data_IF_160838935443
#
_entry.id   IF_160838935443
#
_cell.length_a   1.000
_cell.length_b   1.000
_cell.length_c   1.000
_cell.angle_alpha   90.00
_cell.angle_beta   90.00
_cell.angle_gamma   90.00
#
_symmetry.space_group_name_H-M   'P 1'
#
loop_
_entity.id
_entity.type
_entity.pdbx_description
1 polymer ?
#
# COMPACT_ATOMS: atom_id res chain seq x y z
N UNK A 1 -36.42 42.63 42.79
CA UNK A 1 -36.52 41.80 41.74
C UNK A 1 -35.02 41.63 41.83
N UNK A 2 -34.97 40.56 41.88
CA UNK A 2 -33.10 40.36 41.47
C UNK A 2 -33.10 39.65 39.84
N UNK A 3 -32.52 40.33 39.13
CA UNK A 3 -32.42 39.88 37.64
C UNK A 3 -31.52 38.88 37.78
N UNK A 4 -31.98 37.10 37.40
CA UNK A 4 -31.41 36.37 37.18
C UNK A 4 -30.19 36.68 35.88
N UNK A 5 -28.47 36.62 35.78
CA UNK A 5 -28.30 36.89 34.93
C UNK A 5 -28.23 35.94 33.67
N UNK A 6 -28.12 36.12 32.22
CA UNK A 6 -28.42 35.43 31.19
C UNK A 6 -27.68 33.95 31.38
N UNK A 7 -28.09 32.81 31.20
CA UNK A 7 -27.31 31.99 31.29
C UNK A 7 -26.39 31.84 30.06
N UNK A 8 -24.80 32.23 30.21
CA UNK A 8 -24.29 31.83 29.18
C UNK A 8 -24.45 30.51 28.70
N UNK A 9 -24.22 29.84 27.17
CA UNK A 9 -24.34 29.80 26.65
C UNK A 9 -23.20 28.17 27.07
N UNK A 10 -23.35 27.04 27.80
CA UNK A 10 -22.95 25.66 27.29
C UNK A 10 -23.53 25.04 26.56
N UNK A 11 -24.79 25.37 26.21
CA UNK A 11 -26.02 24.55 25.27
C UNK A 11 -25.49 24.24 23.90
N UNK A 12 -25.68 25.24 23.44
CA UNK A 12 -24.62 25.45 21.79
C UNK A 12 -23.57 24.75 21.43
N UNK A 13 -22.46 23.98 22.54
CA UNK A 13 -21.31 23.80 22.06
C UNK A 13 -21.73 22.27 22.34
N UNK A 14 -22.88 21.71 22.91
CA UNK A 14 -23.63 20.54 23.46
C UNK A 14 -24.03 19.96 22.45
N UNK A 15 -25.20 20.72 22.11
CA UNK A 15 -25.98 20.77 20.57
C UNK A 15 -24.90 20.65 19.76
N UNK A 16 -23.84 21.33 19.33
CA UNK A 16 -23.41 21.13 18.30
C UNK A 16 -22.45 20.14 18.20
N UNK A 17 -21.92 19.32 19.05
CA UNK A 17 -21.31 18.22 19.50
C UNK A 17 -22.43 16.76 19.39
N UNK A 18 -23.84 16.81 19.81
CA UNK A 18 -24.45 15.92 19.92
C UNK A 18 -25.49 15.81 17.95
N UNK A 19 -25.26 16.96 17.53
CA UNK A 19 -25.80 17.10 16.05
C UNK A 19 -24.63 16.18 15.22
N UNK A 20 -23.26 16.37 15.90
CA UNK A 20 -21.89 15.46 15.22
C UNK A 20 -22.10 13.98 15.37
N UNK A 21 -22.09 13.87 16.98
CA UNK A 21 -22.40 12.58 16.70
C UNK A 21 -23.79 11.54 16.47
N UNK A 22 -24.81 12.88 16.12
CA UNK A 22 -25.82 12.24 15.49
C UNK A 22 -26.10 11.98 13.95
N UNK A 23 -24.84 12.41 13.14
CA UNK A 23 -25.24 11.50 12.04
C UNK A 23 -25.97 10.19 11.81
N UNK A 24 -27.06 10.40 11.42
CA UNK A 24 -27.94 9.22 10.74
C UNK A 24 -27.53 8.81 10.07
N UNK A 25 -26.84 7.62 9.83
CA UNK A 25 -25.91 6.67 8.96
C UNK A 25 -27.30 6.41 8.11
N UNK A 26 -27.31 6.92 7.10
CA UNK A 26 -28.08 6.84 6.00
C UNK A 26 -28.34 4.91 5.72
N UNK A 27 -29.46 4.75 5.49
CA UNK A 27 -29.92 3.38 5.90
C UNK A 27 -30.69 3.08 4.48
N UNK A 28 -29.83 2.94 3.59
CA UNK A 28 -30.70 2.80 1.95
C UNK A 28 -31.88 1.71 2.41
N UNK A 29 -32.96 2.05 1.19
CA UNK A 29 -34.41 0.96 1.84
C UNK A 29 -33.71 -0.03 1.01
N UNK A 30 -34.18 -1.52 1.49
CA UNK A 30 -33.78 -2.74 1.30
C UNK A 30 -34.79 -2.61 -0.09
N UNK A 31 -34.49 -3.01 -1.36
CA UNK A 31 -35.14 -2.89 -2.47
C UNK A 31 -34.41 -4.14 -3.56
N UNK A 32 -35.28 -5.35 -3.02
CA UNK A 32 -34.66 -6.79 -3.57
C UNK A 32 -34.02 -6.60 -5.53
N UNK A 33 -35.27 -5.64 -6.26
CA UNK A 33 -34.80 -5.80 -7.29
C UNK A 33 -33.17 -4.72 -7.59
N UNK A 34 -33.15 -4.35 -7.19
CA UNK A 34 -31.75 -3.09 -7.03
C UNK A 34 -31.00 -4.41 -6.72
N UNK A 35 -30.83 -4.93 -5.32
CA UNK A 35 -29.76 -5.48 -4.48
C UNK A 35 -29.23 -6.58 -5.84
N UNK A 36 -30.33 -7.51 -6.44
CA UNK A 36 -30.08 -8.28 -7.26
C UNK A 36 -29.17 -7.89 -8.56
N UNK A 37 -29.39 -6.52 -9.05
CA UNK A 37 -28.58 -6.22 -10.45
C UNK A 37 -27.85 -5.73 -10.24
N UNK A 38 -27.41 -5.42 -9.06
CA UNK A 38 -25.78 -5.14 -8.17
C UNK A 38 -25.42 -6.25 -8.28
N UNK A 39 -25.85 -7.15 -7.44
CA UNK A 39 -25.62 -8.29 -7.72
C UNK A 39 -24.79 -9.33 -8.75
N UNK A 40 -25.38 -8.99 -9.46
CA UNK A 40 -25.06 -9.58 -11.01
C UNK A 40 -24.02 -9.02 -11.80
N UNK A 41 -24.18 -7.83 -11.53
CA UNK A 41 -23.08 -6.90 -11.80
C UNK A 41 -21.85 -6.82 -11.39
N UNK A 42 -21.71 -7.20 -10.13
CA UNK A 42 -20.32 -7.52 -9.75
C UNK A 42 -20.38 -8.82 -9.60
N UNK A 43 -21.10 -10.03 -9.70
CA UNK A 43 -20.85 -11.46 -10.00
C UNK A 43 -19.74 -11.44 -11.36
N UNK A 44 -20.56 -10.60 -12.84
CA UNK A 44 -20.04 -10.93 -14.16
C UNK A 44 -18.39 -10.57 -14.14
N UNK A 45 -18.36 -9.36 -13.29
CA UNK A 45 -16.87 -8.79 -13.30
C UNK A 45 -16.48 -9.67 -12.13
N UNK A 46 -16.71 -10.35 -11.36
CA UNK A 46 -15.98 -11.00 -10.40
C UNK A 46 -15.19 -12.55 -11.40
N UNK A 47 -16.60 -12.37 -11.95
CA UNK A 47 -16.11 -14.14 -12.98
C UNK A 47 -15.15 -13.62 -14.02
N UNK A 48 -15.20 -12.40 -14.40
CA UNK A 48 -13.99 -12.04 -15.76
C UNK A 48 -13.05 -12.17 -15.19
N UNK A 49 -12.33 -11.47 -13.99
CA UNK A 49 -11.45 -11.27 -13.31
C UNK A 49 -10.65 -13.01 -13.10
N UNK A 50 -11.42 -13.56 -12.69
CA UNK A 50 -11.33 -15.30 -11.91
C UNK A 50 -10.83 -15.73 -12.90
N UNK A 51 -11.65 -15.72 -14.55
CA UNK A 51 -11.31 -16.10 -15.83
C UNK A 51 -9.79 -15.66 -16.47
N UNK A 52 -9.55 -14.59 -15.61
CA UNK A 52 -8.17 -14.20 -16.33
C UNK A 52 -7.19 -14.78 -15.96
N UNK A 53 -6.89 -14.65 -14.40
CA UNK A 53 -6.16 -15.84 -13.40
C UNK A 53 -6.61 -17.09 -13.90
N UNK A 54 -7.77 -17.45 -13.53
CA UNK A 54 -7.97 -19.04 -14.09
C UNK A 54 -7.28 -19.33 -15.51
N UNK A 55 -6.59 -18.27 -16.46
CA UNK A 55 -5.91 -18.80 -17.54
C UNK A 55 -4.69 -19.04 -17.64
N UNK A 56 -4.40 -17.92 -16.89
CA UNK A 56 -3.02 -17.37 -16.73
C UNK A 56 -2.59 -18.99 -15.80
N UNK A 57 -3.11 -19.22 -14.76
CA UNK A 57 -2.88 -20.19 -14.28
C UNK A 57 -2.95 -21.71 -14.75
N UNK A 58 -4.12 -21.45 -15.98
CA UNK A 58 -4.01 -23.11 -17.14
C UNK A 58 -3.12 -22.61 -17.99
N UNK A 59 -2.29 -21.61 -17.93
CA UNK A 59 -1.10 -21.56 -19.05
C UNK A 59 0.09 -21.92 -18.57
N UNK A 60 0.04 -21.79 -17.10
CA UNK A 60 1.38 -21.63 -16.52
C UNK A 60 1.32 -24.06 -16.12
N UNK A 61 0.28 -24.40 -16.19
CA UNK A 61 0.15 -25.66 -15.87
C UNK A 61 0.16 -26.52 -17.26
N UNK A 62 -0.44 -25.95 -18.32
CA UNK A 62 -0.49 -27.33 -19.19
C UNK A 62 0.88 -27.17 -19.95
N UNK A 63 1.67 -28.55 -20.59
CA UNK A 63 2.28 -29.26 -21.31
C UNK A 63 2.84 -28.37 -22.94
N UNK A 64 2.14 -28.25 -23.22
CA UNK A 64 1.98 -27.01 -24.53
C UNK A 64 1.20 -26.50 -25.24
N UNK A 65 0.44 -25.91 -25.64
CA UNK A 65 -0.77 -24.52 -25.47
C UNK A 65 -0.20 -24.41 -26.83
N UNK A 66 -1.22 -24.78 -28.05
CA UNK A 66 -2.79 -25.37 -27.75
C UNK A 66 -2.56 -26.96 -28.53
N UNK A 67 -1.56 -27.57 -28.39
CA UNK A 67 -1.83 -28.85 -28.87
C UNK A 67 -1.95 -29.91 -28.18
N UNK A 68 -0.90 -29.66 -26.53
CA UNK A 68 -1.20 -31.03 -25.75
C UNK A 68 -1.29 -30.04 -24.77
N UNK A 69 -3.02 -30.26 -24.06
CA UNK A 69 -3.41 -29.42 -22.41
C UNK A 69 -3.12 -30.34 -21.25
N UNK A 70 -2.73 -31.63 -21.59
CA UNK A 70 -2.13 -32.04 -20.32
C UNK A 70 -1.60 -31.32 -19.02
N UNK A 71 -1.88 -31.53 -18.10
CA UNK A 71 -0.91 -30.62 -17.23
C UNK A 71 0.16 -31.40 -16.70
N UNK A 72 0.95 -30.55 -16.25
CA UNK A 72 2.28 -30.60 -15.78
C UNK A 72 2.87 -29.15 -14.74
N UNK A 73 3.58 -29.49 -13.93
CA UNK A 73 4.46 -28.63 -13.27
C UNK A 73 5.76 -28.38 -13.68
N UNK A 74 6.65 -28.94 -14.88
CA UNK A 74 7.66 -28.75 -15.67
C UNK A 74 7.96 -27.04 -15.48
N UNK A 75 7.21 -26.35 -15.93
CA UNK A 75 7.01 -24.62 -16.03
C UNK A 75 7.56 -24.07 -14.84
N UNK A 76 7.65 -24.60 -13.28
CA UNK A 76 8.12 -24.09 -12.25
C UNK A 76 9.32 -24.87 -12.02
N UNK A 77 9.98 -25.64 -12.93
CA UNK A 77 11.51 -25.51 -12.92
C UNK A 77 11.73 -24.36 -14.29
N UNK A 78 11.96 -23.48 -13.86
CA UNK A 78 12.99 -22.35 -14.32
C UNK A 78 14.74 -22.76 -14.93
N UNK A 79 14.96 -23.29 -16.17
CA UNK A 79 16.49 -23.69 -16.74
C UNK A 79 16.70 -22.29 -17.22
N UNK A 80 16.57 -21.06 -16.93
CA UNK A 80 17.32 -19.79 -17.48
C UNK A 80 17.62 -19.28 -16.50
N UNK A 81 19.14 -19.41 -16.01
CA UNK A 81 19.83 -18.89 -14.63
C UNK A 81 19.75 -17.24 -14.68
N UNK A 82 19.39 -16.63 -13.67
CA UNK A 82 18.84 -15.49 -13.17
C UNK A 82 17.70 -15.33 -13.26
N UNK A 83 16.60 -15.82 -13.86
CA UNK A 83 15.68 -15.48 -14.56
C UNK A 83 14.37 -16.63 -13.89
N UNK A 84 14.68 -17.38 -12.87
CA UNK A 84 14.05 -18.48 -12.33
C UNK A 84 13.99 -17.91 -10.62
N UNK A 85 13.78 -18.74 -10.05
CA UNK A 85 13.92 -18.81 -8.61
C UNK A 85 14.15 -17.68 -7.92
N UNK A 86 16.07 -17.63 -8.25
CA UNK A 86 16.82 -16.14 -7.72
C UNK A 86 15.49 -15.05 -7.96
N UNK A 87 15.13 -14.63 -8.90
CA UNK A 87 14.51 -13.65 -9.37
C UNK A 87 12.97 -12.95 -8.41
N UNK A 88 12.71 -14.60 -7.87
CA UNK A 88 11.42 -14.40 -7.12
C UNK A 88 11.78 -14.07 -5.64
N UNK A 89 12.79 -14.69 -5.31
CA UNK A 89 13.29 -14.66 -4.03
C UNK A 89 13.99 -12.91 -3.58
N UNK A 90 14.96 -12.00 -5.08
CA UNK A 90 14.99 -11.09 -4.68
C UNK A 90 13.65 -10.16 -5.00
N UNK A 91 12.72 -10.81 -5.47
CA UNK A 91 10.93 -9.54 -5.71
C UNK A 91 10.70 -9.94 -3.90
N UNK A 92 10.20 -10.79 -3.74
CA UNK A 92 10.09 -11.18 -1.96
C UNK A 92 11.33 -10.56 -0.95
N UNK A 93 12.33 -10.17 -0.86
CA UNK A 93 13.41 -9.73 -0.66
C UNK A 93 13.13 -7.80 -0.86
N UNK A 94 13.12 -7.58 -1.87
CA UNK A 94 12.61 -6.24 -2.54
C UNK A 94 11.40 -5.76 -1.85
N UNK A 95 10.40 -6.48 -2.01
CA UNK A 95 9.15 -5.92 -1.74
C UNK A 95 8.97 -5.96 0.56
N UNK A 96 9.82 -6.66 0.81
CA UNK A 96 9.51 -6.76 2.47
C UNK A 96 10.72 -5.68 2.27
N UNK A 97 11.14 -4.88 2.17
CA UNK A 97 12.41 -3.71 2.29
C UNK A 97 11.36 -2.82 2.29
N UNK A 98 11.09 -2.77 0.79
CA UNK A 98 10.00 -1.67 0.66
C UNK A 98 8.90 -1.47 2.01
N UNK A 99 8.46 -2.34 1.89
CA UNK A 99 7.51 -2.51 2.88
C UNK A 99 7.29 -2.23 4.36
N UNK A 100 8.60 -2.39 4.99
CA UNK A 100 8.89 -2.28 5.51
C UNK A 100 9.52 -1.05 6.24
N UNK A 101 10.86 -0.58 5.47
CA UNK A 101 10.87 0.67 5.62
C UNK A 101 10.38 2.17 5.36
N UNK A 102 9.33 1.55 3.53
CA UNK A 102 8.48 2.28 3.44
C UNK A 102 7.49 2.90 4.31
N UNK A 103 6.88 1.90 5.22
CA UNK A 103 5.65 2.19 6.14
C UNK A 103 6.36 3.09 7.26
N UNK A 104 7.32 3.39 7.90
CA UNK A 104 7.79 3.83 8.69
C UNK A 104 7.93 5.23 8.08
N UNK A 105 9.13 5.25 6.72
CA UNK A 105 8.88 6.35 6.41
C UNK A 105 8.01 7.10 6.04
N UNK A 106 6.65 6.72 5.65
CA UNK A 106 5.49 7.11 4.84
C UNK A 106 4.63 7.75 6.06
N UNK A 107 4.34 6.67 7.17
CA UNK A 107 3.86 7.10 7.92
C UNK A 107 4.31 7.98 9.22
N UNK A 108 5.49 8.33 9.32
CA UNK A 108 6.60 9.31 10.13
C UNK A 108 5.76 10.45 9.34
N UNK A 109 6.19 10.47 7.80
CA UNK A 109 5.93 11.65 6.88
C UNK A 109 4.41 12.40 7.08
N UNK A 110 3.61 11.14 7.03
CA UNK A 110 1.90 11.64 7.20
C UNK A 110 2.13 11.98 8.55
N UNK A 111 2.47 11.76 9.62
CA UNK A 111 2.43 11.98 10.74
C UNK A 111 3.01 13.61 11.10
N UNK A 112 3.90 13.89 10.67
CA UNK A 112 4.47 15.29 10.42
C UNK A 112 3.72 16.19 9.98
N UNK A 113 3.46 16.07 8.46
CA UNK A 113 2.22 16.85 7.43
C UNK A 113 1.09 16.97 8.38
N UNK A 114 0.52 15.92 9.24
CA UNK A 114 -0.98 16.34 9.63
C UNK A 114 -1.08 16.68 11.38
N UNK A 115 0.26 16.39 12.00
CA UNK A 115 -0.35 16.46 13.53
C UNK A 115 0.61 17.99 14.01
N UNK A 116 1.85 18.05 13.20
CA UNK A 116 2.98 18.66 13.80
C UNK A 116 2.22 20.37 13.12
N UNK A 117 1.96 21.31 14.28
CA UNK A 117 1.43 22.69 14.08
C UNK A 117 2.82 23.56 13.49
N UNK A 118 3.23 22.95 12.20
CA UNK A 118 4.04 23.98 12.10
C UNK A 118 3.31 25.45 10.92
N UNK A 119 4.11 26.17 10.26
CA UNK A 119 3.84 27.29 8.87
C UNK A 119 2.90 26.31 8.04
N UNK A 120 2.03 27.03 8.06
CA UNK A 120 0.66 26.60 6.70
C UNK A 120 1.37 26.19 5.11
N UNK A 121 2.02 26.97 5.04
CA UNK A 121 3.06 27.07 3.90
C UNK A 121 4.17 25.75 4.02
N UNK A 122 4.97 26.03 4.65
CA UNK A 122 5.91 25.10 4.42
C UNK A 122 4.75 23.69 4.74
N UNK A 123 4.00 23.13 5.19
CA UNK A 123 2.55 21.75 5.32
C UNK A 123 2.61 21.95 3.80
N UNK A 124 2.28 22.35 3.38
CA UNK A 124 1.55 22.88 1.90
C UNK A 124 2.34 22.49 0.49
N UNK A 125 3.97 22.88 1.39
CA UNK A 125 5.11 22.84 0.08
C UNK A 125 5.31 20.98 0.20
N UNK A 126 5.59 20.52 1.69
CA UNK A 126 5.58 19.13 1.67
C UNK A 126 4.46 18.57 1.31
N UNK A 127 3.36 18.44 1.34
CA UNK A 127 2.24 17.61 0.66
C UNK A 127 2.21 18.20 -0.63
N UNK A 128 2.65 19.02 -1.47
CA UNK A 128 2.70 19.07 -2.66
C UNK A 128 3.89 17.93 -3.12
N UNK A 129 5.14 17.96 -2.39
CA UNK A 129 6.10 16.83 -3.01
C UNK A 129 5.85 15.92 -2.55
N UNK A 130 4.59 15.41 -1.99
CA UNK A 130 4.27 13.93 -1.34
C UNK A 130 3.30 13.46 -2.56
N UNK A 131 2.49 14.45 -2.99
CA UNK A 131 1.85 14.01 -3.98
C UNK A 131 2.15 13.92 -6.04
N UNK A 132 3.72 14.58 -5.71
CA UNK A 132 4.23 14.34 -7.36
C UNK A 132 4.50 12.80 -7.69
N UNK A 133 4.93 11.71 -6.67
CA UNK A 133 5.04 10.74 -7.41
C UNK A 133 4.22 10.35 -8.35
N UNK A 134 2.77 10.72 -7.90
CA UNK A 134 2.03 10.02 -8.10
C UNK A 134 1.96 10.38 -10.03
N UNK A 135 2.17 12.06 -10.18
CA UNK A 135 2.10 12.31 -11.65
C UNK A 135 3.20 11.84 -12.61
N UNK A 136 4.32 11.34 -12.13
CA UNK A 136 5.47 11.05 -12.93
C UNK A 136 5.17 9.46 -13.13
N UNK A 137 5.26 8.92 -14.42
CA UNK A 137 5.57 7.38 -14.89
C UNK A 137 6.58 6.81 -14.23
N UNK A 138 6.74 5.97 -13.62
CA UNK A 138 7.62 4.66 -13.04
C UNK A 138 8.67 4.85 -14.19
N UNK A 139 8.49 4.92 -15.87
CA UNK A 139 9.56 4.62 -16.46
C UNK A 139 10.94 5.77 -15.93
N UNK A 140 9.50 6.83 -16.51
CA UNK A 140 10.43 8.58 -15.96
C UNK A 140 11.76 8.26 -15.06
N UNK A 141 10.73 7.81 -13.69
CA UNK A 141 11.49 8.04 -12.67
C UNK A 141 12.58 7.36 -12.10
N UNK A 142 12.51 5.55 -12.43
CA UNK A 142 13.76 5.07 -12.93
C UNK A 142 14.60 5.07 -13.47
N UNK A 143 14.25 5.81 -14.61
CA UNK A 143 15.74 6.63 -15.72
C UNK A 143 16.23 7.99 -15.21
N UNK A 144 15.75 8.75 -14.33
CA UNK A 144 16.03 9.75 -13.72
C UNK A 144 16.89 9.37 -12.61
N UNK A 145 16.96 8.31 -11.58
CA UNK A 145 17.50 7.75 -10.72
C UNK A 145 18.89 7.32 -11.52
N UNK A 146 18.91 6.64 -12.75
CA UNK A 146 19.92 6.19 -13.20
C UNK A 146 20.77 7.30 -13.68
N UNK A 147 20.21 8.01 -14.46
CA UNK A 147 20.78 9.42 -14.56
C UNK A 147 21.77 10.28 -13.91
N UNK A 148 21.37 10.20 -12.21
CA UNK A 148 21.21 10.83 -11.24
C UNK A 148 22.68 10.06 -10.88
N UNK A 149 22.77 8.75 -11.30
CA UNK A 149 23.57 8.11 -9.98
C UNK A 149 24.63 7.28 -10.36
N UNK A 150 24.62 7.24 -11.65
CA UNK A 150 25.33 6.49 -12.58
C UNK A 150 26.82 7.43 -12.81
N UNK A 151 26.81 8.38 -12.72
CA UNK A 151 28.63 9.04 -12.35
C UNK A 151 28.81 8.40 -11.16
N UNK A 152 30.37 8.04 -11.92
CA UNK A 152 31.81 7.96 -10.84
C UNK A 152 31.50 9.03 -9.49
N UNK A 153 31.39 10.19 -10.17
CA UNK A 153 31.64 11.41 -9.23
C UNK A 153 30.28 11.83 -8.27
N UNK A 154 29.41 11.01 -8.48
CA UNK A 154 28.10 10.70 -7.28
C UNK A 154 28.55 10.61 -5.69
N UNK A 155 28.48 11.40 -4.82
CA UNK A 155 28.81 10.35 -3.79
C UNK A 155 27.60 9.29 -3.45
N UNK A 156 26.85 9.29 -3.98
CA UNK A 156 25.49 7.87 -4.31
C UNK A 156 25.60 6.73 -5.16
N UNK A 157 26.96 6.68 -6.00
CA UNK A 157 27.05 5.88 -7.01
C UNK A 157 27.09 4.44 -6.26
N UNK A 158 27.59 4.11 -5.17
CA UNK A 158 27.90 3.66 -4.24
C UNK A 158 26.73 2.28 -4.28
N UNK A 159 25.21 3.28 -4.34
CA UNK A 159 23.61 2.48 -4.50
C UNK A 159 23.63 1.51 -5.54
N UNK A 160 24.31 2.38 -6.74
CA UNK A 160 24.05 1.53 -8.53
C UNK A 160 23.92 0.25 -8.32
N UNK A 161 23.29 0.08 -8.82
CA UNK A 161 22.79 -1.51 -9.52
C UNK A 161 22.81 -2.48 -7.96
N UNK A 162 22.30 -1.82 -6.83
CA UNK A 162 22.04 -2.86 -5.37
C UNK A 162 20.89 -2.82 -5.33
N UNK A 163 20.20 -3.40 -4.14
CA UNK A 163 18.88 -3.80 -4.20
C UNK A 163 17.83 -2.14 -3.39
N UNK A 164 19.19 -1.89 -2.33
CA UNK A 164 18.48 -0.23 -1.95
C UNK A 164 18.40 0.13 -2.90
N UNK A 165 18.58 0.76 -3.96
CA UNK A 165 18.34 1.51 -4.95
C UNK A 165 16.97 1.00 -5.76
N UNK A 166 16.72 -0.02 -5.39
CA UNK A 166 15.06 -0.73 -6.56
C UNK A 166 14.36 -0.37 -5.09
N UNK A 167 14.80 -0.38 -3.67
CA UNK A 167 13.73 -0.40 -2.63
C UNK A 167 13.63 1.10 -2.79
N UNK A 168 14.69 2.15 -2.79
CA UNK A 168 14.28 3.49 -2.73
C UNK A 168 13.57 3.95 -3.52
N UNK A 169 13.58 3.51 -5.17
CA UNK A 169 12.66 3.84 -5.99
C UNK A 169 11.35 3.43 -5.59
N UNK A 170 11.17 1.93 -5.29
CA UNK A 170 10.02 1.64 -5.42
C UNK A 170 9.13 2.34 -4.35
N UNK A 171 9.71 2.71 -3.01
CA UNK A 171 9.53 3.55 -2.08
C UNK A 171 8.56 4.78 -2.72
N UNK A 172 9.48 5.97 -2.69
CA UNK A 172 8.91 6.56 -3.66
C UNK A 172 7.80 6.46 -4.83
N UNK A 173 8.36 5.90 -4.95
CA UNK A 173 7.09 5.62 -6.74
C UNK A 173 5.52 4.86 -6.32
N UNK A 174 5.34 4.62 -4.99
CA UNK A 174 4.20 4.21 -4.52
C UNK A 174 4.21 5.42 -2.98
N UNK A 175 4.92 6.24 -2.72
CA UNK A 175 4.63 7.04 -1.67
C UNK A 175 3.54 7.53 -1.50
N UNK A 176 2.79 8.04 -2.62
CA UNK A 176 1.57 8.83 -2.82
C UNK A 176 0.44 8.61 -2.01
N UNK A 177 0.30 7.51 -2.84
CA UNK A 177 -1.39 6.35 -2.09
C UNK A 177 -1.13 5.94 -0.68
N UNK A 178 -0.12 5.51 -0.20
CA UNK A 178 0.79 5.23 1.03
C UNK A 178 0.06 6.52 1.98
N UNK A 179 1.26 7.50 1.46
CA UNK A 179 0.78 8.90 2.30
C UNK A 179 -0.66 9.06 2.55
N UNK A 180 -1.50 9.12 1.69
CA UNK A 180 -2.55 9.90 1.85
C UNK A 180 -3.40 8.93 2.73
N UNK A 181 -3.27 7.22 2.69
CA UNK A 181 -3.45 6.58 3.80
C UNK A 181 -3.68 6.86 4.89
N UNK A 182 -2.58 7.66 4.97
CA UNK A 182 -2.20 7.51 6.43
C UNK A 182 -2.30 8.45 7.09
N UNK A 183 -2.10 9.91 5.96
CA UNK A 183 -3.34 11.46 6.30
C UNK A 183 -4.64 10.82 6.91
N UNK A 184 -5.49 10.38 5.53
CA UNK A 184 -6.74 10.06 6.31
C UNK A 184 -6.81 9.48 7.59
N UNK A 185 -6.12 8.35 8.08
CA UNK A 185 -6.49 7.71 9.60
C UNK A 185 -5.78 8.61 10.11
N UNK A 186 -4.95 9.68 10.15
CA UNK A 186 -4.92 10.65 11.09
C UNK A 186 -5.48 11.62 10.99
N UNK A 187 -6.42 12.15 10.30
CA UNK A 187 -7.65 12.92 9.98
C UNK A 187 -8.73 12.29 10.80
N UNK A 188 -8.75 10.88 10.93
CA UNK A 188 -9.86 10.27 11.35
C UNK A 188 -9.92 10.46 13.27
N UNK A 189 -8.59 10.52 13.64
CA UNK A 189 -8.21 10.42 14.76
C UNK A 189 -9.09 11.22 15.84
N UNK A 190 -9.79 11.10 16.86
CA UNK A 190 -10.17 12.38 17.44
C UNK A 190 -9.66 13.21 18.01
N UNK A 191 -9.69 14.37 17.97
CA UNK A 191 -9.06 15.57 18.55
C UNK A 191 -8.97 15.92 19.84
N UNK A 192 -9.80 14.79 20.85
CA UNK A 192 -9.77 15.11 22.17
C UNK A 192 -8.00 14.55 22.43
N UNK A 193 -7.42 13.47 21.81
CA UNK A 193 -6.22 12.82 22.19
C UNK A 193 -5.26 13.79 22.01
N UNK A 194 -5.41 15.04 21.36
CA UNK A 194 -4.37 15.78 20.99
C UNK A 194 -4.21 17.04 22.47
N UNK A 195 -5.95 17.65 22.34
CA UNK A 195 -6.54 18.42 23.23
C UNK A 195 -5.65 18.18 24.60
N UNK A 196 -5.52 16.72 25.22
CA UNK A 196 -5.55 16.11 26.60
C UNK A 196 -4.30 15.83 26.36
N UNK A 197 -3.21 15.23 25.68
CA UNK A 197 -1.93 15.73 25.64
C UNK A 197 -1.21 16.99 25.46
N UNK A 198 -1.91 17.84 24.72
CA UNK A 198 -1.49 19.41 25.49
C UNK A 198 -1.41 19.99 26.62
N UNK A 199 -2.87 19.44 27.11
CA UNK A 199 -3.05 19.75 29.09
C UNK A 199 -2.17 19.15 29.90
N UNK A 200 -1.48 17.87 29.86
CA UNK A 200 -1.12 16.99 30.28
C UNK A 200 0.88 18.08 29.97
N UNK A 201 1.18 18.29 29.23
CA UNK A 201 2.03 19.00 28.81
C UNK A 201 2.81 17.22 28.50
N UNK A 202 2.47 16.47 27.92
CA UNK A 202 2.91 15.34 27.18
C UNK A 202 3.69 15.55 25.88
N UNK A 203 5.20 15.29 25.72
CA UNK A 203 5.66 15.72 24.66
C UNK A 203 5.42 14.40 23.46
N UNK A 204 5.70 15.03 22.05
CA UNK A 204 4.86 15.09 20.88
C UNK A 204 5.29 13.43 20.38
N UNK A 205 6.74 13.04 21.01
CA UNK A 205 7.02 11.38 20.87
C UNK A 205 6.43 10.27 21.33
N UNK A 206 6.42 10.72 22.83
CA UNK A 206 5.35 9.87 24.13
C UNK A 206 4.07 9.72 23.02
N UNK A 207 3.33 11.20 22.98
CA UNK A 207 1.93 10.78 22.42
C UNK A 207 2.18 9.77 20.79
N UNK A 208 2.74 9.84 20.10
CA UNK A 208 3.22 9.25 18.82
C UNK A 208 3.04 8.29 19.13
N UNK A 209 3.88 7.13 20.11
CA UNK A 209 3.99 6.43 20.29
C UNK A 209 2.94 5.07 21.53
N UNK A 210 2.71 6.24 22.16
CA UNK A 210 1.39 5.27 23.30
C UNK A 210 0.51 5.62 22.70
N UNK A 211 -0.10 6.51 21.61
CA UNK A 211 -1.28 6.81 21.22
C UNK A 211 -1.77 6.34 20.04
N UNK A 212 -0.83 7.64 18.96
CA UNK A 212 -1.29 7.06 17.62
C UNK A 212 -0.91 6.07 17.06
N UNK A 213 0.13 5.76 17.41
CA UNK A 213 0.67 4.85 16.61
C UNK A 213 -0.18 3.03 16.88
N UNK A 214 -0.55 3.33 17.94
CA UNK A 214 -1.38 1.91 18.62
C UNK A 214 -2.84 1.74 17.94
N UNK A 215 -2.98 3.26 17.84
CA UNK A 215 -4.99 3.69 17.21
C UNK A 215 -4.57 3.26 15.65
N UNK A 216 -3.46 4.20 15.02
CA UNK A 216 -3.43 3.92 13.62
C UNK A 216 -3.00 2.64 13.23
N UNK A 217 -2.83 1.28 14.53
CA UNK A 217 -1.82 0.33 13.84
C UNK A 217 -2.46 -0.44 12.93
N UNK A 218 -3.97 -0.74 12.48
CA UNK A 218 -4.42 -0.69 11.07
C UNK A 218 -4.04 -0.64 10.34
N UNK A 219 -4.39 0.76 10.07
CA UNK A 219 -3.57 1.75 9.00
C UNK A 219 -2.11 1.17 8.28
N UNK A 220 -1.42 1.15 9.47
CA UNK A 220 0.32 0.85 9.08
C UNK A 220 0.32 -0.41 8.72
N UNK A 221 -0.17 -1.27 8.62
CA UNK A 221 -0.69 -2.64 8.48
C UNK A 221 -0.96 -2.23 7.21
N UNK A 222 -2.14 -2.03 6.44
CA UNK A 222 -2.84 -1.47 5.44
C UNK A 222 -1.67 -0.80 4.74
N UNK A 223 -1.05 0.05 4.88
CA UNK A 223 0.68 0.71 4.59
C UNK A 223 1.83 -0.51 3.60
N UNK A 224 1.65 -1.07 4.52
CA UNK A 224 2.83 -2.27 4.98
C UNK A 224 1.94 -3.18 3.54
N UNK A 225 1.19 -3.59 3.57
CA UNK A 225 0.70 -4.67 2.51
C UNK A 225 0.55 -4.04 1.35
N UNK A 226 -0.11 -2.68 1.34
CA UNK A 226 -0.18 -1.86 -0.16
C UNK A 226 1.42 -2.11 -0.58
N UNK A 227 2.39 -1.54 -0.15
CA UNK A 227 3.82 -1.26 -0.57
C UNK A 227 4.51 -3.01 -0.96
N UNK A 228 4.18 -3.79 0.10
CA UNK A 228 4.43 -4.93 -0.48
C UNK A 228 4.21 -5.66 -1.84
N UNK A 229 2.59 -5.58 -1.95
CA UNK A 229 1.88 -6.74 -3.09
C UNK A 229 2.39 -5.55 -4.31
N UNK A 230 2.59 -4.12 -4.58
CA UNK A 230 2.79 -3.26 -5.30
C UNK A 230 4.28 -3.40 -5.70
N UNK A 231 5.36 -3.80 -4.65
CA UNK A 231 6.41 -3.79 -5.18
C UNK A 231 6.60 -4.96 -6.03
N UNK A 232 6.07 -5.90 -5.57
CA UNK A 232 6.05 -7.56 -6.17
C UNK A 232 5.61 -7.46 -7.69
N UNK A 233 4.61 -6.44 -7.93
CA UNK A 233 4.10 -6.81 -9.48
C UNK A 233 4.68 -5.69 -10.00
N UNK A 234 5.26 -4.46 -9.42
CA UNK A 234 5.92 -3.29 -10.15
C UNK A 234 7.42 -3.57 -11.15
N UNK A 235 7.43 -3.00 -11.68
CA UNK A 235 8.04 -3.70 -14.12
C UNK A 235 8.78 -1.70 -13.97
N UNK A 236 7.50 -1.23 -14.20
CA UNK A 236 8.12 0.63 -15.03
C UNK A 236 8.90 1.11 -13.81
N UNK A 237 9.08 0.66 -12.84
CA UNK A 237 10.08 1.61 -12.33
C UNK A 237 11.57 1.03 -11.45
N UNK A 238 11.52 -0.27 -12.12
CA UNK A 238 12.72 -0.66 -12.24
C UNK A 238 13.72 -1.32 -13.33
N UNK A 239 12.66 -1.30 -14.18
CA UNK A 239 13.73 -2.03 -15.41
C UNK A 239 14.75 -1.52 -16.10
N UNK A 240 15.10 0.08 -15.08
CA UNK A 240 16.13 0.46 -15.81
C UNK A 240 17.33 0.35 -14.54
N UNK A 241 16.87 -0.14 -13.18
CA UNK A 241 17.73 -0.45 -12.03
C UNK A 241 18.15 -1.44 -11.83
N UNK A 242 17.42 -2.42 -12.23
CA UNK A 242 17.92 -3.80 -12.13
C UNK A 242 19.14 -4.22 -12.31
N UNK A 243 20.22 -5.55 -11.88
CA UNK A 243 21.07 -6.04 -12.80
C UNK A 243 21.17 -7.51 -12.22
N UNK A 244 21.99 -7.95 -13.00
CA UNK A 244 21.87 -9.37 -13.16
C UNK A 244 21.36 -10.16 -12.08
N UNK A 245 22.59 -9.73 -10.72
CA UNK A 245 22.12 -10.30 -9.20
C UNK A 245 20.92 -9.84 -8.77
N UNK A 246 20.07 -8.73 -9.46
CA UNK A 246 18.87 -7.89 -8.63
C UNK A 246 17.98 -8.10 -9.49
N UNK A 247 17.96 -9.11 -10.85
CA UNK A 247 16.83 -9.33 -11.39
C UNK A 247 15.72 -9.64 -10.58
N UNK A 248 14.22 -9.36 -10.36
CA UNK A 248 12.66 -9.47 -9.94
C UNK A 248 12.01 -10.21 -11.05
N UNK A 249 11.22 -10.95 -9.82
CA UNK A 249 10.24 -11.74 -10.38
C UNK A 249 9.35 -11.15 -11.94
N UNK A 250 9.19 -10.18 -11.93
CA UNK A 250 7.94 -9.41 -12.91
C UNK A 250 8.66 -9.08 -14.16
N UNK A 251 10.22 -8.65 -13.50
CA UNK A 251 11.19 -8.39 -14.98
C UNK A 251 11.04 -9.71 -15.72
N UNK A 252 11.93 -10.56 -14.95
CA UNK A 252 12.56 -11.96 -15.46
C UNK A 252 10.45 -12.55 -15.68
N UNK A 253 9.67 -12.11 -15.42
CA UNK A 253 8.20 -12.71 -16.46
C UNK A 253 8.32 -12.59 -17.89
N UNK A 254 8.74 -10.91 -18.13
CA UNK A 254 8.60 -10.22 -19.17
C UNK A 254 9.66 -11.29 -19.98
N UNK A 255 10.82 -11.32 -19.75
CA UNK A 255 12.06 -11.67 -20.02
C UNK A 255 11.54 -13.22 -20.89
N UNK A 256 11.41 -13.82 -19.76
CA UNK A 256 10.67 -15.36 -20.30
C UNK A 256 9.42 -15.61 -21.64
N UNK A 257 8.97 -14.18 -21.59
CA UNK A 257 7.76 -14.48 -22.60
C UNK A 257 8.46 -13.47 -23.66
N UNK A 258 9.43 -12.80 -23.52
CA UNK A 258 10.39 -12.32 -24.97
C UNK A 258 11.01 -13.71 -25.44
N UNK A 259 11.55 -14.30 -25.01
CA UNK A 259 11.95 -15.86 -25.17
C UNK A 259 11.24 -16.74 -25.54
N UNK A 260 10.15 -16.56 -25.55
CA UNK A 260 8.93 -17.21 -26.29
C UNK A 260 8.62 -18.40 -25.16
N UNK A 261 8.73 -18.45 -24.02
CA UNK A 261 8.42 -19.15 -22.67
C UNK A 261 7.38 -18.78 -22.10
N UNK A 262 6.45 -18.85 -23.34
CA UNK A 262 4.91 -17.99 -22.67
C UNK A 262 4.25 -19.04 -21.12
N UNK A 263 4.76 -20.00 -20.97
CA UNK A 263 4.54 -21.24 -19.80
C UNK A 263 5.03 -20.73 -18.69
N UNK A 264 6.29 -20.56 -19.08
CA UNK A 264 7.97 -19.95 -17.75
C UNK A 264 7.26 -18.68 -17.36
N UNK A 265 6.71 -17.69 -18.37
CA UNK A 265 6.25 -16.35 -18.12
C UNK A 265 4.92 -16.61 -16.95
N UNK A 266 3.64 -17.18 -17.36
CA UNK A 266 2.72 -17.14 -16.92
C UNK A 266 3.05 -18.22 -14.87
N UNK A 267 4.01 -19.11 -15.23
CA UNK A 267 4.29 -19.82 -13.99
C UNK A 267 4.93 -18.27 -13.08
N UNK A 268 5.22 -17.81 -13.33
CA UNK A 268 6.29 -16.92 -12.63
C UNK A 268 5.51 -15.82 -12.25
N UNK A 269 4.65 -15.48 -13.21
CA UNK A 269 3.66 -14.78 -12.73
C UNK A 269 3.04 -15.04 -11.80
N UNK A 270 2.14 -16.50 -12.03
CA UNK A 270 1.43 -17.12 -10.66
C UNK A 270 2.14 -17.34 -9.12
N UNK A 271 3.61 -17.34 -9.26
CA UNK A 271 4.41 -17.50 -8.18
C UNK A 271 4.11 -16.11 -7.56
N UNK A 272 3.63 -14.95 -8.51
CA UNK A 272 3.76 -13.03 -7.92
C UNK A 272 2.32 -13.12 -6.80
N UNK A 273 1.63 -13.54 -7.66
CA UNK A 273 -0.12 -13.90 -7.46
C UNK A 273 0.11 -14.56 -6.19
N UNK A 274 0.23 -16.05 -5.85
CA UNK A 274 0.20 -16.60 -4.77
C UNK A 274 0.97 -15.99 -3.68
N UNK A 275 1.78 -15.08 -3.65
CA UNK A 275 2.71 -15.06 -2.69
C UNK A 275 2.16 -13.39 -2.53
N UNK A 276 1.08 -12.93 -3.51
CA UNK A 276 0.76 -11.37 -2.94
C UNK A 276 -0.64 -12.03 -2.64
N UNK A 277 -1.15 -13.30 -2.62
CA UNK A 277 -2.71 -13.47 -2.17
C UNK A 277 -2.34 -13.95 -0.74
N UNK A 278 -1.26 -14.58 -0.47
CA UNK A 278 -0.84 -15.46 0.99
C UNK A 278 -0.72 -14.16 2.14
N UNK A 279 0.33 -13.32 1.71
CA UNK A 279 0.17 -12.37 2.22
C UNK A 279 -1.07 -11.41 2.91
N UNK A 280 -1.74 -11.17 1.98
CA UNK A 280 -3.04 -10.63 1.99
C UNK A 280 -4.20 -11.12 2.87
N UNK A 281 -3.80 -12.86 2.87
CA UNK A 281 -4.45 -13.38 3.36
C UNK A 281 -4.33 -13.34 4.99
N UNK A 282 -2.84 -13.30 5.44
CA UNK A 282 -2.68 -13.28 6.60
C UNK A 282 -3.02 -12.00 7.19
N UNK A 283 -2.78 -10.86 6.30
CA UNK A 283 -3.03 -10.05 7.01
C UNK A 283 -4.43 -9.17 7.18
N UNK A 284 -4.87 -9.66 6.30
CA UNK A 284 -6.88 -9.76 6.64
C UNK A 284 -7.10 -10.51 8.16
N UNK A 285 -6.50 -11.69 8.37
CA UNK A 285 -6.47 -12.16 9.93
C UNK A 285 -6.00 -11.58 10.88
N UNK A 286 -4.92 -10.98 10.60
CA UNK A 286 -3.81 -10.10 11.65
C UNK A 286 -5.20 -8.94 11.83
N UNK A 287 -5.05 -8.23 10.66
CA UNK A 287 -5.99 -6.80 10.80
C UNK A 287 -7.46 -7.06 11.51
N UNK A 288 -8.54 -7.92 11.03
CA UNK A 288 -9.95 -8.55 12.19
C UNK A 288 -9.39 -8.81 13.51
N UNK A 289 -8.14 -8.94 13.75
CA UNK A 289 -7.86 -9.16 15.08
C UNK A 289 -6.90 -8.30 15.96
N UNK A 290 -6.70 -7.18 15.31
CA UNK A 290 -6.40 -6.22 15.80
C UNK A 290 -7.13 -5.26 15.94
N UNK A 291 -8.36 -4.94 15.23
CA UNK A 291 -9.67 -3.84 15.33
C UNK A 291 -10.36 -4.59 16.38
N UNK A 292 -10.51 -6.14 16.59
CA UNK A 292 -11.33 -5.99 17.70
C UNK A 292 -10.44 -5.95 18.95
N UNK A 293 -9.43 -5.75 19.41
CA UNK A 293 -8.46 -5.71 20.31
C UNK A 293 -8.09 -4.02 20.25
N UNK A 294 -8.19 -3.24 19.37
CA UNK A 294 -7.47 -1.52 19.10
C UNK A 294 -8.73 -0.93 19.38
N UNK A 295 -10.00 -1.68 18.42
CA UNK A 295 -11.22 -0.33 19.25
C UNK A 295 -11.81 -1.28 19.50
N UNK A 296 -12.09 -1.56 20.56
CA UNK A 296 -13.30 -2.46 21.55
C UNK A 296 -14.04 -1.37 22.17
N UNK A 297 -13.50 0.23 22.46
CA UNK A 297 -13.70 1.38 22.99
C UNK A 297 -15.22 1.98 21.89
N UNK A 298 -14.65 1.78 20.76
CA UNK A 298 -15.53 2.45 19.40
C UNK A 298 -16.94 1.92 19.38
N UNK A 299 -17.32 0.42 20.28
CA UNK A 299 -18.52 -0.03 19.97
C UNK A 299 -18.96 -0.28 21.49
N UNK A 300 -18.41 0.85 22.52
CA UNK A 300 -19.50 1.22 23.79
C UNK A 300 -20.21 2.79 22.72
#
# INVERSE_FOLDING_TARGET
>A
MIRRPPRSTPLYSSAASDVYKRQVVFNPKKSWGVDMLMLGYCSIIAIIILLMIGMAQFGALVKFWPYNLSLTLKHYHFEVAGLGWESFYNSVEMAFYTAVFGTVVIFVGAYVVEKIKSDEKLRGIVQFFALMPMAVPGVVLGLAYIFYIISKENPLNFIYATMAILVINTIVHFYTVSHLTGVTALKQMDKEFEAVSLSLKVPIYKMFFRVTLPVCLPTVFDIFIYLFCNAMTTVSGVIFLYSYDTTLASVSSIHLDEQGDVAGAAAMAMLIVYISFLVRGIHTIISTFLLKRTQAWRNI
#
